data_IF_947714241734
#
_entry.id   IF_947714241734
#
_cell.length_a   1.000
_cell.length_b   1.000
_cell.length_c   1.000
_cell.angle_alpha   90.00
_cell.angle_beta   90.00
_cell.angle_gamma   90.00
#
_symmetry.space_group_name_H-M   'P 1'
#
loop_
_entity.id
_entity.type
_entity.pdbx_description
1 polymer ?
#
# COMPACT_ATOMS: atom_id res chain seq x y z
N UNK A 1 9.05 -6.36 -21.61
CA UNK A 1 8.45 -5.40 -20.17
C UNK A 1 8.17 -6.16 -19.47
N UNK A 2 8.04 -5.85 -17.85
CA UNK A 2 7.95 -6.14 -17.02
C UNK A 2 5.85 -6.26 -16.89
N UNK A 3 5.58 -6.73 -15.89
CA UNK A 3 4.05 -6.22 -15.53
C UNK A 3 3.72 -5.13 -14.94
N UNK A 4 5.26 -4.48 -14.52
CA UNK A 4 4.45 -3.48 -13.63
C UNK A 4 5.14 -2.10 -14.78
N UNK A 5 6.26 -2.41 -15.72
CA UNK A 5 6.17 -1.22 -16.43
C UNK A 5 5.14 -1.53 -17.96
N UNK A 6 4.31 -2.46 -18.03
CA UNK A 6 3.41 -2.67 -19.29
C UNK A 6 1.70 -1.74 -17.72
N UNK A 7 1.85 -2.07 -16.98
CA UNK A 7 0.92 -1.32 -16.08
C UNK A 7 1.00 0.45 -15.82
N UNK A 8 2.70 0.80 -15.65
CA UNK A 8 2.74 2.00 -16.24
C UNK A 8 2.19 2.68 -17.35
N UNK A 9 2.11 2.00 -18.73
CA UNK A 9 2.18 2.45 -19.76
C UNK A 9 0.60 2.52 -19.95
N UNK A 10 -0.29 1.09 -19.23
CA UNK A 10 -1.70 1.08 -19.69
C UNK A 10 -2.66 1.38 -17.84
N UNK A 11 -3.01 2.64 -17.83
CA UNK A 11 -3.82 3.41 -16.93
C UNK A 11 -4.97 2.36 -16.63
N UNK A 12 -6.00 2.01 -17.74
CA UNK A 12 -7.03 1.29 -17.50
C UNK A 12 -6.47 -0.31 -16.77
N UNK A 13 -5.50 -1.05 -17.50
CA UNK A 13 -5.02 -2.51 -16.67
C UNK A 13 -5.00 -2.24 -15.27
N UNK A 14 -4.26 -0.78 -15.15
CA UNK A 14 -3.24 -0.59 -13.99
C UNK A 14 -4.30 -0.38 -12.69
N UNK A 15 -5.36 0.26 -13.12
CA UNK A 15 -6.91 0.39 -12.31
C UNK A 15 -7.43 -0.60 -12.08
N UNK A 16 -7.55 -1.70 -13.00
CA UNK A 16 -7.97 -2.82 -12.77
C UNK A 16 -7.40 -3.85 -11.79
N UNK A 17 -6.09 -4.11 -11.99
CA UNK A 17 -5.66 -4.77 -10.79
C UNK A 17 -5.42 -4.10 -9.59
N UNK A 18 -4.90 -2.86 -9.40
CA UNK A 18 -5.26 -1.91 -7.82
C UNK A 18 -6.72 -2.15 -7.57
N UNK A 19 -8.01 -2.38 -8.15
CA UNK A 19 -8.92 -2.39 -7.57
C UNK A 19 -8.99 -4.31 -7.08
N UNK A 20 -8.39 -4.86 -7.95
CA UNK A 20 -8.50 -6.62 -7.59
C UNK A 20 -7.64 -6.25 -6.55
N UNK A 21 -6.43 -6.18 -5.89
CA UNK A 21 -5.43 -6.16 -5.14
C UNK A 21 -5.84 -5.58 -3.58
N UNK A 22 -7.11 -4.34 -3.75
CA UNK A 22 -7.82 -3.57 -2.65
C UNK A 22 -9.07 -4.62 -2.26
N UNK A 23 -9.85 -5.30 -2.86
CA UNK A 23 -10.27 -6.20 -2.55
C UNK A 23 -10.08 -7.56 -2.26
N UNK A 24 -8.81 -8.33 -2.44
CA UNK A 24 -8.62 -9.18 -1.99
C UNK A 24 -7.64 -9.24 -0.31
N UNK A 25 -7.25 -7.71 -0.73
CA UNK A 25 -6.20 -7.41 0.71
C UNK A 25 -7.19 -6.94 2.37
N UNK A 26 -8.34 -6.74 1.43
CA UNK A 26 -9.37 -6.44 2.20
C UNK A 26 -10.12 -7.20 2.95
N UNK A 27 -10.20 -8.49 2.97
CA UNK A 27 -10.75 -9.90 2.95
C UNK A 27 -9.34 -10.31 4.09
N UNK A 28 -8.12 -10.40 3.07
CA UNK A 28 -7.12 -11.08 4.50
C UNK A 28 -7.01 -10.51 5.54
N UNK A 29 -7.06 -9.10 5.04
CA UNK A 29 -6.55 -7.94 6.50
C UNK A 29 -7.38 -7.74 7.64
N UNK A 30 -8.58 -8.04 6.90
CA UNK A 30 -9.72 -7.91 8.26
C UNK A 30 -9.51 -9.74 9.01
N UNK A 31 -9.37 -10.51 8.54
CA UNK A 31 -8.96 -12.10 9.24
C UNK A 31 -7.32 -11.72 9.98
N UNK A 32 -6.52 -11.39 9.25
CA UNK A 32 -5.20 -10.96 10.27
C UNK A 32 -5.54 -10.21 11.46
N UNK A 33 -6.22 -9.04 11.03
CA UNK A 33 -6.42 -7.61 12.57
C UNK A 33 -7.45 -8.46 13.90
N UNK A 34 -7.73 -9.69 13.41
CA UNK A 34 -8.85 -10.56 14.22
C UNK A 34 -7.68 -11.37 15.31
N UNK A 35 -6.71 -12.00 14.38
CA UNK A 35 -6.46 -12.98 15.13
C UNK A 35 -4.53 -12.79 15.53
N UNK A 36 -4.21 -11.75 14.95
CA UNK A 36 -3.06 -11.38 15.09
C UNK A 36 -2.38 -9.75 16.03
N UNK A 37 -1.50 -10.14 16.70
CA UNK A 37 -1.43 -8.99 17.91
C UNK A 37 -0.56 -8.28 17.62
N UNK A 38 0.62 -8.95 17.04
CA UNK A 38 2.01 -8.22 16.92
C UNK A 38 2.04 -6.76 16.48
N UNK A 39 1.04 -6.10 15.69
CA UNK A 39 0.84 -4.44 15.54
C UNK A 39 0.86 -4.06 16.79
N UNK A 40 0.64 -4.78 17.74
CA UNK A 40 0.41 -3.97 19.26
C UNK A 40 1.86 -3.49 19.81
N UNK A 41 1.86 -1.76 20.11
CA UNK A 41 3.30 -1.48 20.65
C UNK A 41 4.17 -0.49 19.73
N UNK A 42 3.52 -1.04 18.69
CA UNK A 42 4.75 -0.34 17.23
C UNK A 42 4.33 1.26 17.69
N UNK A 43 5.59 1.64 17.19
CA UNK A 43 5.25 3.02 17.11
C UNK A 43 5.50 3.72 15.49
N UNK A 44 5.69 2.55 14.75
CA UNK A 44 5.68 2.83 13.34
C UNK A 44 5.61 1.81 12.82
N UNK A 45 5.04 1.54 10.89
CA UNK A 45 5.21 0.51 10.29
C UNK A 45 5.24 1.07 9.28
N UNK A 46 6.06 0.59 7.87
CA UNK A 46 6.20 0.37 6.76
C UNK A 46 5.95 -0.54 5.84
N UNK A 47 5.00 -0.73 4.93
CA UNK A 47 3.88 -1.54 4.06
C UNK A 47 4.52 -1.66 2.81
N UNK A 48 5.68 -2.42 2.34
CA UNK A 48 6.52 -2.61 1.09
C UNK A 48 6.02 -2.93 0.34
N UNK A 49 6.03 -2.15 -1.06
CA UNK A 49 5.26 -2.94 -2.16
C UNK A 49 3.28 -2.45 -1.70
N UNK A 50 2.98 -1.62 -0.90
CA UNK A 50 1.88 -1.62 -0.29
C UNK A 50 0.76 -1.52 -0.71
N UNK A 51 0.86 -0.72 -2.34
CA UNK A 51 -0.26 -0.76 -3.51
C UNK A 51 -0.64 0.62 -3.09
N UNK A 52 -1.94 0.49 -3.03
CA UNK A 52 -2.46 1.78 -2.75
C UNK A 52 -3.19 1.84 -1.91
N UNK A 53 -2.15 1.54 -0.67
CA UNK A 53 -2.51 1.63 0.74
C UNK A 53 -3.33 0.99 1.65
N UNK A 54 -4.14 0.06 1.21
CA UNK A 54 -4.93 -0.95 1.42
C UNK A 54 -4.89 -1.30 2.62
N UNK A 55 -3.76 -2.20 3.10
CA UNK A 55 -3.11 -2.92 3.99
C UNK A 55 -3.19 -1.77 5.45
N UNK A 56 -1.94 -1.01 4.81
CA UNK A 56 -1.69 -0.07 6.12
C UNK A 56 -2.50 0.51 6.71
N UNK A 57 -3.80 1.01 5.61
CA UNK A 57 -4.64 1.65 6.40
C UNK A 57 -5.63 1.03 7.49
N UNK A 58 -5.79 -0.49 7.16
CA UNK A 58 -6.92 -0.81 8.33
C UNK A 58 -5.84 -0.99 9.55
N UNK A 59 -4.69 -1.48 9.57
CA UNK A 59 -3.81 -1.29 10.38
C UNK A 59 -3.84 -0.47 11.40
N UNK A 60 -3.24 0.73 10.51
CA UNK A 60 -3.67 2.07 11.36
C UNK A 60 -4.58 2.29 11.77
N UNK A 61 -5.95 2.63 11.07
CA UNK A 61 -6.97 2.58 11.48
C UNK A 61 -7.46 2.08 13.19
N UNK A 62 -7.17 0.67 13.33
CA UNK A 62 -6.67 0.09 14.37
C UNK A 62 -6.20 0.23 15.43
N UNK A 63 -4.92 0.98 15.03
CA UNK A 63 -3.63 1.43 15.99
C UNK A 63 -3.57 2.42 15.93
N UNK A 64 -4.22 3.80 16.29
CA UNK A 64 -3.87 5.03 16.21
C UNK A 64 -2.55 5.91 16.75
N UNK A 65 -2.22 4.88 17.12
CA UNK A 65 -1.02 5.29 18.22
C UNK A 65 0.28 4.96 16.60
N UNK A 66 0.15 4.18 16.07
CA UNK A 66 0.92 3.80 14.88
C UNK A 66 1.36 5.09 13.48
N UNK A 67 2.77 5.11 13.21
CA UNK A 67 2.72 5.84 12.22
C UNK A 67 2.72 5.20 10.73
N UNK A 68 2.28 5.34 10.10
CA UNK A 68 2.01 4.49 8.84
C UNK A 68 3.32 5.22 7.62
N UNK A 69 3.84 4.43 7.24
CA UNK A 69 4.23 4.78 5.80
C UNK A 69 4.00 3.52 4.40
N UNK A 70 3.59 4.04 3.95
CA UNK A 70 3.27 2.94 2.40
C UNK A 70 4.21 3.60 1.19
N UNK A 71 4.91 2.40 0.79
CA UNK A 71 6.24 2.65 -0.12
C UNK A 71 6.27 1.62 -1.34
N UNK A 72 5.83 2.37 -2.87
CA UNK A 72 5.68 1.78 -3.92
C UNK A 72 6.28 2.22 -5.23
N UNK A 73 5.85 1.93 -6.15
CA UNK A 73 6.38 2.05 -7.03
C UNK A 73 6.17 3.87 -8.31
N UNK A 74 7.05 4.95 -8.46
CA UNK A 74 6.32 5.83 -8.28
C UNK A 74 4.87 6.02 -9.28
N UNK A 75 4.25 5.61 -10.12
CA UNK A 75 2.69 5.08 -10.92
C UNK A 75 1.84 4.74 -9.85
N UNK A 76 2.25 3.83 -9.37
CA UNK A 76 1.38 3.03 -7.91
C UNK A 76 0.93 4.21 -7.00
N UNK A 77 1.94 5.04 -6.07
CA UNK A 77 1.79 5.70 -5.41
C UNK A 77 1.08 6.92 -6.37
N UNK A 78 0.99 7.33 -7.34
CA UNK A 78 0.52 8.51 -7.99
C UNK A 78 -1.08 8.22 -7.89
N UNK A 79 -1.63 6.95 -8.26
CA UNK A 79 -2.73 6.65 -8.23
C UNK A 79 -3.21 6.39 -6.65
N UNK A 80 -2.61 6.20 -5.55
CA UNK A 80 -2.98 5.81 -4.20
C UNK A 80 -3.41 7.47 -3.60
N UNK A 81 -2.85 8.32 -4.35
CA UNK A 81 -3.14 9.72 -3.87
C UNK A 81 -4.41 10.37 -3.67
N UNK A 82 -5.28 9.49 -4.93
CA UNK A 82 -6.87 9.42 -5.18
C UNK A 82 -7.43 9.46 -3.85
N UNK A 83 -6.97 8.33 -2.79
CA UNK A 83 -7.78 8.37 -1.84
C UNK A 83 -7.18 9.26 -0.91
N UNK A 84 -8.37 9.39 0.29
CA UNK A 84 -8.42 10.35 0.87
C UNK A 84 -6.81 10.46 1.91
N UNK A 85 -5.72 11.27 2.01
CA UNK A 85 -4.60 11.21 2.31
C UNK A 85 -4.62 11.58 4.11
N UNK A 86 -5.37 10.99 4.94
CA UNK A 86 -5.75 11.65 5.84
C UNK A 86 -4.36 11.28 6.84
N UNK A 87 -3.78 10.53 6.57
CA UNK A 87 -2.61 10.06 8.04
C UNK A 87 -1.69 9.04 7.12
N UNK A 88 -1.55 9.12 6.04
CA UNK A 88 0.13 8.69 6.08
C UNK A 88 0.90 9.34 4.88
N UNK A 89 2.35 8.83 5.11
CA UNK A 89 3.37 9.54 4.58
C UNK A 89 3.72 8.72 3.38
N UNK A 90 3.57 9.20 2.01
CA UNK A 90 4.05 8.00 0.91
C UNK A 90 4.90 8.09 0.69
N UNK A 91 5.98 7.45 0.23
CA UNK A 91 7.79 7.72 -0.06
C UNK A 91 7.65 6.93 -1.84
N UNK A 92 8.27 7.61 -2.34
CA UNK A 92 8.81 6.75 -3.82
C UNK A 92 9.83 5.99 -3.92
N UNK A 93 10.17 4.57 -3.67
CA UNK A 93 11.90 3.82 -3.90
C UNK A 93 12.41 4.41 -5.26
N UNK A 94 12.90 5.39 -5.24
CA UNK A 94 13.72 5.18 -6.75
C UNK A 94 14.82 3.90 -6.63
N UNK A 95 14.68 2.89 -7.01
CA UNK A 95 15.47 1.53 -7.39
C UNK A 95 16.32 2.41 -8.11
N UNK A 96 17.87 2.83 -7.71
CA UNK A 96 18.68 2.78 -8.88
C UNK A 96 19.63 1.73 -9.33
N UNK A 97 19.00 0.80 -10.22
CA UNK A 97 19.47 -0.70 -10.38
C UNK A 97 20.99 0.34 -10.76
N UNK A 98 22.40 0.31 -10.48
CA UNK A 98 23.36 0.69 -11.32
C UNK A 98 23.89 -1.04 -11.42
N UNK A 99 23.75 -1.01 -12.59
CA UNK A 99 24.47 -2.49 -13.17
C UNK A 99 26.11 -2.34 -13.29
#
# INVERSE_FOLDING_TARGET
MSMFEYMDNNPTYNTIFNKAMVAISTIIMKKILEVYNGFEGLDSLVDVAGGIVKCLSMVVSKHLSIKGINLDLPHVIKEALSYPATFYITFTIIMNYTN
#
